data_IF_235937496533
#
_entry.id   IF_235937496533
#
_cell.length_a   1.000
_cell.length_b   1.000
_cell.length_c   1.000
_cell.angle_alpha   90.00
_cell.angle_beta   90.00
_cell.angle_gamma   90.00
#
_symmetry.space_group_name_H-M   'P 1'
#
loop_
_entity.id
_entity.type
_entity.pdbx_description
1 polymer ?
#
# COMPACT_ATOMS: atom_id res chain seq x y z
N UNK A 1 -30.14 -12.62 -0.26
CA UNK A 1 -31.36 -12.18 -0.77
C UNK A 1 -31.29 -11.80 -2.58
N UNK A 2 -32.59 -11.55 -3.40
CA UNK A 2 -31.77 -11.05 -4.99
C UNK A 2 -33.02 -9.80 -4.98
N UNK A 3 -32.60 -8.78 -5.62
CA UNK A 3 -32.92 -7.39 -5.99
C UNK A 3 -33.62 -7.36 -7.48
N UNK A 4 -34.99 -7.16 -7.62
CA UNK A 4 -35.58 -6.86 -8.74
C UNK A 4 -35.62 -5.50 -9.34
N UNK A 5 -34.61 -5.88 -10.41
CA UNK A 5 -34.18 -4.37 -11.34
C UNK A 5 -35.25 -3.96 -11.99
N UNK A 6 -36.10 -4.07 -12.14
CA UNK A 6 -37.63 -3.65 -12.66
C UNK A 6 -38.09 -2.86 -11.65
N UNK A 7 -38.46 -3.39 -10.78
CA UNK A 7 -39.17 -3.07 -9.03
C UNK A 7 -38.56 -2.07 -8.09
N UNK A 8 -36.95 -2.81 -8.26
CA UNK A 8 -36.12 -2.34 -7.03
C UNK A 8 -36.75 -2.93 -5.70
N UNK A 9 -37.19 -3.86 -5.98
CA UNK A 9 -37.69 -4.45 -4.18
C UNK A 9 -36.55 -5.22 -4.17
N UNK A 10 -36.42 -5.78 -3.12
CA UNK A 10 -35.67 -6.56 -2.38
C UNK A 10 -36.36 -8.19 -1.92
N UNK A 11 -36.04 -9.21 -1.93
CA UNK A 11 -36.53 -10.50 -1.87
C UNK A 11 -34.98 -11.46 -0.90
N UNK A 12 -35.68 -11.99 -0.25
CA UNK A 12 -34.51 -12.75 0.65
C UNK A 12 -34.97 -14.41 0.02
N UNK A 13 -34.16 -14.66 -0.64
CA UNK A 13 -33.92 -15.91 -1.16
C UNK A 13 -33.77 -17.52 -0.46
N UNK A 14 -33.07 -16.86 0.50
CA UNK A 14 -32.60 -18.01 1.60
C UNK A 14 -32.07 -17.75 2.86
N UNK A 15 -32.57 -17.95 4.09
CA UNK A 15 -32.07 -17.68 5.26
C UNK A 15 -30.99 -18.65 5.62
N UNK A 16 -30.15 -19.48 4.68
CA UNK A 16 -29.27 -20.30 5.37
C UNK A 16 -28.14 -19.41 5.54
N UNK A 17 -26.51 -19.41 6.37
CA UNK A 17 -25.83 -18.99 6.93
C UNK A 17 -24.54 -19.37 6.87
N UNK A 18 -23.08 -18.81 6.49
CA UNK A 18 -22.10 -19.65 6.30
C UNK A 18 -22.01 -19.73 7.80
N UNK A 19 -21.11 -20.92 8.32
CA UNK A 19 -20.74 -21.74 9.77
C UNK A 19 -19.96 -20.47 10.49
N UNK A 20 -19.23 -19.33 9.83
CA UNK A 20 -18.37 -18.38 10.21
C UNK A 20 -18.46 -17.20 9.24
N UNK A 21 -18.85 -16.09 9.58
CA UNK A 21 -18.25 -14.52 8.93
C UNK A 21 -16.94 -14.57 8.63
N UNK A 22 -17.42 -14.21 6.86
CA UNK A 22 -15.96 -14.12 6.66
C UNK A 22 -16.16 -12.45 6.13
N UNK A 23 -15.12 -11.58 6.44
CA UNK A 23 -14.74 -10.01 5.43
C UNK A 23 -14.17 -10.37 4.35
N UNK A 24 -14.03 -9.20 3.38
CA UNK A 24 -12.69 -9.33 2.79
C UNK A 24 -12.26 -10.59 2.23
N UNK A 25 -13.36 -11.71 1.51
CA UNK A 25 -13.47 -12.64 0.53
C UNK A 25 -13.14 -11.88 -0.51
N UNK A 26 -12.96 -12.78 -1.23
CA UNK A 26 -13.14 -12.50 -3.17
C UNK A 26 -14.47 -13.52 -3.60
N UNK A 27 -14.38 -13.24 -4.78
CA UNK A 27 -16.17 -13.62 -4.95
C UNK A 27 -16.07 -14.05 -6.64
N UNK A 28 -16.83 -14.67 -7.54
CA UNK A 28 -16.96 -15.35 -8.63
C UNK A 28 -18.35 -15.86 -8.66
N UNK A 29 -19.25 -15.65 -9.89
CA UNK A 29 -20.39 -15.96 -10.29
C UNK A 29 -20.25 -17.48 -11.42
N UNK A 30 -20.40 -18.46 -11.29
CA UNK A 30 -21.04 -19.32 -12.32
C UNK A 30 -21.89 -19.61 -12.91
N UNK A 31 -22.07 -19.17 -14.19
CA UNK A 31 -23.37 -18.38 -14.80
C UNK A 31 -23.39 -19.93 -15.29
N UNK A 32 -22.93 -21.46 -15.88
CA UNK A 32 -23.65 -21.92 -16.09
C UNK A 32 -23.59 -23.26 -15.55
N UNK A 33 -23.10 -23.22 -14.20
CA UNK A 33 -24.06 -23.95 -13.23
C UNK A 33 -24.98 -23.33 -12.27
N UNK A 34 -25.06 -21.81 -12.28
CA UNK A 34 -25.75 -20.99 -11.39
C UNK A 34 -25.23 -21.11 -9.77
N UNK A 35 -24.09 -21.00 -9.65
CA UNK A 35 -23.26 -20.73 -8.26
C UNK A 35 -22.68 -19.95 -7.96
N UNK A 36 -22.98 -19.06 -6.97
CA UNK A 36 -22.21 -17.83 -6.15
C UNK A 36 -21.20 -18.96 -5.46
N UNK A 37 -19.71 -18.03 -5.62
CA UNK A 37 -19.08 -18.55 -4.73
C UNK A 37 -17.93 -17.85 -4.41
N UNK A 38 -17.59 -17.57 -2.76
CA UNK A 38 -16.53 -16.87 -2.21
C UNK A 38 -15.63 -17.91 -1.68
N UNK A 39 -14.16 -17.44 -1.90
CA UNK A 39 -12.99 -17.56 -1.23
C UNK A 39 -12.20 -16.94 -0.17
N UNK A 40 -11.92 -17.47 0.63
CA UNK A 40 -10.58 -16.99 1.59
C UNK A 40 -11.98 -15.96 2.25
N UNK A 41 -11.10 -14.92 2.91
CA UNK A 41 -11.71 -13.90 4.03
C UNK A 41 -11.25 -14.31 4.97
N UNK A 42 -11.53 -12.71 6.57
CA UNK A 42 -11.38 -13.79 7.71
C UNK A 42 -12.38 -13.07 8.37
N UNK A 43 -12.27 -14.08 9.75
CA UNK A 43 -13.52 -13.53 10.99
C UNK A 43 -13.13 -14.66 11.85
N UNK A 44 -13.53 -14.31 13.23
CA UNK A 44 -13.38 -15.28 14.27
C UNK A 44 -11.92 -15.77 14.73
N UNK A 45 -10.99 -14.43 14.38
CA UNK A 45 -9.54 -14.61 14.96
C UNK A 45 -8.67 -15.55 13.24
N UNK A 46 -9.62 -16.04 12.35
CA UNK A 46 -8.72 -17.04 11.20
C UNK A 46 -8.64 -16.20 9.66
N UNK A 47 -7.67 -16.40 9.20
CA UNK A 47 -8.29 -16.48 7.44
C UNK A 47 -8.81 -17.74 6.74
N UNK A 48 -9.39 -17.47 6.26
CA UNK A 48 -9.82 -18.80 5.23
C UNK A 48 -8.93 -18.95 3.94
N UNK A 49 -8.62 -20.19 3.48
CA UNK A 49 -8.64 -21.01 1.85
C UNK A 49 -9.56 -21.73 1.55
N UNK A 50 -10.90 -21.58 2.20
CA UNK A 50 -11.90 -22.15 1.49
C UNK A 50 -12.70 -21.62 0.48
N UNK A 51 -13.56 -22.46 -0.60
CA UNK A 51 -14.55 -21.96 -1.21
C UNK A 51 -16.03 -22.24 -0.63
N UNK A 52 -16.49 -21.61 -0.73
CA UNK A 52 -18.13 -21.51 0.04
C UNK A 52 -18.80 -21.47 -1.13
N UNK A 53 -19.95 -22.26 -1.65
CA UNK A 53 -20.55 -21.94 -2.85
C UNK A 53 -22.19 -22.19 -2.41
N UNK A 54 -22.97 -21.02 -2.97
CA UNK A 54 -24.27 -21.19 -2.64
C UNK A 54 -25.39 -21.73 -4.09
N UNK A 55 -25.74 -22.60 -3.65
CA UNK A 55 -26.87 -23.01 -4.39
C UNK A 55 -28.20 -22.61 -4.13
N UNK A 56 -28.60 -21.94 -5.58
CA UNK A 56 -29.35 -21.57 -5.82
C UNK A 56 -31.00 -21.98 -5.59
N UNK A 57 -30.63 -23.35 -6.31
CA UNK A 57 -31.66 -23.67 -6.21
C UNK A 57 -32.05 -24.56 -5.28
N UNK A 58 -30.96 -25.19 -3.96
CA UNK A 58 -31.49 -25.72 -2.64
C UNK A 58 -31.68 -24.70 -1.60
N UNK A 59 -30.96 -23.25 -2.03
CA UNK A 59 -31.08 -22.09 -1.05
C UNK A 59 -30.32 -22.36 -0.07
N UNK A 60 -29.04 -22.60 -0.09
CA UNK A 60 -28.03 -23.40 0.80
C UNK A 60 -26.48 -23.02 0.55
N UNK A 61 -25.88 -22.67 1.51
CA UNK A 61 -24.07 -22.56 1.19
C UNK A 61 -23.72 -24.07 1.36
N UNK A 62 -23.21 -24.84 0.24
CA UNK A 62 -21.95 -26.11 0.64
C UNK A 62 -20.62 -25.12 0.50
N UNK A 63 -19.83 -26.22 0.91
CA UNK A 63 -18.20 -26.19 0.96
C UNK A 63 -18.20 -26.37 -0.35
N UNK A 64 -16.87 -26.16 -1.16
CA UNK A 64 -16.13 -27.21 -1.77
C UNK A 64 -15.73 -28.52 -1.40
N UNK A 65 -15.45 -29.46 -2.04
CA UNK A 65 -14.51 -30.50 -1.32
C UNK A 65 -13.58 -30.25 -1.28
N UNK A 66 -12.57 -31.36 -1.12
CA UNK A 66 -11.06 -30.94 -0.67
C UNK A 66 -10.25 -30.88 -2.29
N UNK A 67 -9.42 -29.82 -2.19
CA UNK A 67 -8.51 -29.84 -3.66
C UNK A 67 -7.03 -30.67 -3.76
N UNK A 68 -6.33 -31.02 -4.66
CA UNK A 68 -5.32 -31.63 -4.44
C UNK A 68 -4.58 -30.57 -4.99
N UNK A 69 -3.25 -30.88 -5.13
CA UNK A 69 -1.95 -29.99 -6.03
C UNK A 69 -1.38 -29.13 -4.61
N UNK A 70 -1.58 -28.16 -5.33
CA UNK A 70 0.03 -26.78 -4.55
C UNK A 70 -1.28 -26.18 -3.33
N UNK A 71 -0.30 -26.10 -2.01
CA UNK A 71 -1.13 -25.16 -1.10
C UNK A 71 -1.22 -23.90 -1.58
N UNK A 72 -2.57 -23.43 -1.16
CA UNK A 72 -2.96 -22.29 -1.55
C UNK A 72 -3.25 -21.29 0.25
N UNK A 73 -2.32 -20.50 0.32
CA UNK A 73 -2.50 -19.95 1.92
C UNK A 73 -3.62 -19.67 2.15
N UNK A 74 -4.30 -19.86 3.26
CA UNK A 74 -5.48 -18.96 3.65
C UNK A 74 -5.24 -17.60 3.72
N UNK A 75 -6.04 -16.62 3.46
CA UNK A 75 -5.77 -15.54 2.90
C UNK A 75 -7.16 -14.52 2.86
N UNK A 76 -7.16 -12.93 2.61
CA UNK A 76 -8.35 -12.05 2.60
C UNK A 76 -7.78 -11.40 1.68
N UNK A 77 -8.24 -9.92 1.01
CA UNK A 77 -8.21 -8.98 -0.11
C UNK A 77 -7.20 -9.76 -1.20
N UNK A 78 -7.49 -10.88 -1.42
CA UNK A 78 -7.55 -12.02 -3.13
C UNK A 78 -8.12 -10.87 -4.07
N UNK A 79 -7.77 -10.90 -4.74
CA UNK A 79 -8.79 -11.33 -6.21
C UNK A 79 -9.17 -12.76 -6.69
N UNK A 80 -9.92 -12.43 -7.07
CA UNK A 80 -10.55 -13.66 -8.05
C UNK A 80 -11.21 -13.60 -9.81
N UNK A 81 -10.65 -13.98 -10.50
CA UNK A 81 -11.55 -14.38 -11.60
C UNK A 81 -11.83 -15.38 -11.95
N UNK A 82 -13.33 -15.51 -12.96
CA UNK A 82 -13.62 -17.13 -13.59
C UNK A 82 -13.73 -17.02 -15.08
N UNK A 83 -12.94 -17.71 -15.65
CA UNK A 83 -12.49 -17.88 -16.80
C UNK A 83 -13.63 -19.60 -17.37
N UNK A 84 -15.10 -19.14 -17.94
CA UNK A 84 -15.66 -20.13 -18.68
C UNK A 84 -15.25 -21.31 -19.47
N UNK A 85 -14.30 -20.77 -20.03
CA UNK A 85 -13.53 -21.14 -21.39
C UNK A 85 -12.79 -22.50 -20.61
N UNK A 86 -12.50 -22.56 -19.70
CA UNK A 86 -11.28 -23.32 -18.91
C UNK A 86 -11.98 -24.32 -17.36
N UNK A 87 -12.94 -23.47 -17.13
CA UNK A 87 -13.63 -23.53 -15.71
C UNK A 87 -12.64 -23.96 -14.94
N UNK A 88 -11.90 -22.09 -14.79
CA UNK A 88 -11.29 -22.48 -13.60
C UNK A 88 -11.34 -21.00 -13.24
N UNK A 89 -11.00 -20.89 -11.47
CA UNK A 89 -10.95 -20.22 -11.13
C UNK A 89 -9.52 -19.16 -10.95
N UNK A 90 -9.44 -17.91 -10.90
CA UNK A 90 -7.63 -17.78 -10.65
C UNK A 90 -7.67 -16.72 -9.62
N UNK A 91 -6.71 -17.21 -8.71
CA UNK A 91 -6.90 -16.48 -7.32
C UNK A 91 -5.57 -15.50 -7.54
N UNK A 92 -5.20 -14.33 -7.50
CA UNK A 92 -4.52 -12.93 -6.97
C UNK A 92 -3.96 -12.74 -5.92
N UNK A 93 -2.68 -12.90 -5.15
CA UNK A 93 -2.11 -11.81 -4.00
C UNK A 93 -3.55 -12.00 -2.93
N UNK A 94 -3.58 -10.73 -1.83
CA UNK A 94 -4.21 -11.03 -1.41
C UNK A 94 -3.43 -10.92 0.22
N UNK A 95 -3.93 -11.11 1.85
CA UNK A 95 -2.97 -10.84 2.93
C UNK A 95 -3.20 -12.20 3.76
N UNK A 96 -2.34 -12.46 4.42
CA UNK A 96 -2.62 -13.99 5.37
C UNK A 96 -1.42 -14.34 5.97
N UNK A 97 -1.69 -16.03 6.36
CA UNK A 97 -0.05 -16.56 6.62
C UNK A 97 -0.49 -18.18 6.98
N UNK A 98 0.57 -19.00 6.38
CA UNK A 98 0.31 -20.90 6.38
C UNK A 98 -0.62 -21.45 7.21
N UNK A 99 -0.72 -20.59 8.34
CA UNK A 99 -1.03 -21.61 9.48
C UNK A 99 -3.04 -20.72 9.46
N UNK A 100 -3.44 -19.58 8.79
CA UNK A 100 -4.71 -19.26 8.74
C UNK A 100 -4.79 -19.00 10.19
N UNK A 101 -4.45 -18.33 11.28
CA UNK A 101 -4.16 -17.71 12.28
C UNK A 101 -3.65 -16.68 12.52
N UNK A 102 -4.50 -15.48 12.59
CA UNK A 102 -4.37 -14.06 13.08
C UNK A 102 -3.49 -13.54 13.62
N UNK A 103 -3.51 -14.29 14.71
CA UNK A 103 -2.49 -14.29 16.27
C UNK A 103 -0.86 -13.98 15.65
N UNK A 104 -0.67 -14.76 14.44
CA UNK A 104 0.73 -14.97 14.47
C UNK A 104 1.20 -13.60 13.46
N UNK A 105 0.33 -12.85 13.11
CA UNK A 105 0.58 -11.57 12.04
C UNK A 105 -0.18 -12.49 10.37
N UNK A 106 0.36 -11.04 9.24
CA UNK A 106 0.38 -11.72 8.04
C UNK A 106 1.08 -10.97 7.15
N UNK A 107 1.46 -11.56 6.28
CA UNK A 107 2.03 -11.05 5.28
C UNK A 107 1.31 -10.84 3.72
N UNK A 108 2.02 -9.73 2.90
CA UNK A 108 1.30 -9.64 1.44
C UNK A 108 2.11 -10.73 0.62
N UNK A 109 0.72 -11.36 -0.11
CA UNK A 109 1.22 -11.97 -1.02
C UNK A 109 1.13 -11.66 -2.32
N UNK A 110 1.76 -11.81 -3.79
CA UNK A 110 1.87 -11.58 -4.81
C UNK A 110 2.19 -12.85 -5.82
N UNK A 111 1.61 -13.78 -5.41
CA UNK A 111 1.41 -15.05 -6.04
C UNK A 111 -0.23 -15.44 -7.05
N UNK A 112 0.14 -16.37 -7.52
CA UNK A 112 -0.80 -16.09 -8.76
C UNK A 112 -1.26 -17.51 -8.66
N UNK A 113 -2.67 -18.36 -8.65
CA UNK A 113 -2.88 -19.69 -8.65
C UNK A 113 -4.23 -19.44 -9.59
N UNK A 114 -3.83 -20.83 -10.41
CA UNK A 114 -5.13 -21.82 -10.86
C UNK A 114 -5.99 -22.83 -10.57
N UNK A 115 -7.39 -22.98 -9.96
CA UNK A 115 -8.01 -23.95 -9.45
C UNK A 115 -8.94 -24.26 -10.30
N UNK A 116 -8.61 -25.72 -11.21
CA UNK A 116 -9.38 -26.17 -11.87
C UNK A 116 -10.52 -26.89 -11.29
N UNK A 117 -11.55 -26.46 -11.70
CA UNK A 117 -12.86 -27.03 -10.92
C UNK A 117 -13.43 -28.27 -10.98
N UNK A 118 -13.04 -28.83 -12.56
CA UNK A 118 -13.39 -30.07 -12.73
C UNK A 118 -12.33 -31.44 -12.22
N UNK A 119 -10.94 -31.18 -12.33
CA UNK A 119 -10.43 -31.84 -11.67
C UNK A 119 -9.79 -31.73 -9.99
N UNK A 120 -11.00 -30.36 -9.77
CA UNK A 120 -10.29 -30.40 -8.17
C UNK A 120 -8.95 -30.03 -7.62
N UNK A 121 -8.20 -29.33 -8.68
CA UNK A 121 -6.87 -29.03 -8.18
C UNK A 121 -6.35 -27.73 -8.30
N UNK A 122 -5.46 -27.57 -7.68
CA UNK A 122 -4.79 -25.87 -7.55
C UNK A 122 -3.58 -26.44 -8.02
N UNK A 123 -3.40 -25.54 -9.05
CA UNK A 123 -1.96 -24.82 -9.24
C UNK A 123 -0.93 -23.54 -9.14
N UNK A 124 -0.21 -23.56 -8.38
CA UNK A 124 0.51 -21.96 -8.06
C UNK A 124 1.28 -21.91 -9.31
N UNK A 125 0.63 -21.02 -10.47
CA UNK A 125 1.30 -20.16 -11.95
C UNK A 125 2.83 -19.93 -10.90
N UNK A 126 2.65 -18.63 -10.48
CA UNK A 126 4.12 -17.82 -9.63
C UNK A 126 3.87 -17.33 -8.59
N UNK A 127 4.89 -17.12 -8.46
CA UNK A 127 4.97 -15.90 -7.38
C UNK A 127 6.43 -15.02 -7.14
N UNK A 128 5.37 -13.51 -7.04
CA UNK A 128 6.34 -12.83 -7.46
C UNK A 128 6.55 -11.70 -5.89
N UNK A 129 6.52 -12.21 -5.10
CA UNK A 129 6.40 -11.43 -3.52
C UNK A 129 7.66 -10.85 -3.16
N UNK A 130 8.62 -11.20 -3.75
CA UNK A 130 10.28 -10.54 -3.43
C UNK A 130 10.40 -9.34 -4.02
N UNK A 131 10.59 -8.46 -3.27
CA UNK A 131 10.71 -6.80 -3.73
C UNK A 131 9.32 -5.92 -4.16
N UNK A 132 8.17 -7.19 -3.78
CA UNK A 132 7.32 -5.97 -4.21
C UNK A 132 6.34 -5.06 -2.84
N UNK A 133 6.06 -3.84 -3.51
CA UNK A 133 5.19 -3.21 -2.36
C UNK A 133 4.34 -3.49 -1.17
N UNK A 134 3.99 -3.43 -0.09
CA UNK A 134 2.76 -3.62 0.47
C UNK A 134 1.52 -3.47 0.18
N UNK A 135 0.90 -3.89 -0.98
CA UNK A 135 -0.28 -3.83 -1.89
C UNK A 135 -1.01 -4.61 -2.07
N UNK A 136 -2.62 -4.73 -1.92
CA UNK A 136 -3.26 -4.90 -1.76
C UNK A 136 -4.27 -5.26 -3.11
N UNK A 137 -4.95 -6.55 -3.85
CA UNK A 137 -5.70 -6.10 -5.34
C UNK A 137 -7.27 -6.15 -4.53
N UNK A 138 -8.12 -5.47 -5.13
CA UNK A 138 -9.26 -5.32 -5.02
C UNK A 138 -10.15 -6.59 -5.62
N UNK A 139 -11.07 -6.75 -4.75
CA UNK A 139 -11.82 -7.98 -5.05
C UNK A 139 -12.11 -8.90 -6.40
N UNK A 140 -12.16 -8.25 -7.36
CA UNK A 140 -12.65 -8.50 -8.78
C UNK A 140 -11.23 -8.47 -9.63
N UNK A 141 -10.78 -9.36 -10.46
CA UNK A 141 -10.06 -9.67 -11.44
C UNK A 141 -10.79 -9.56 -12.90
N UNK A 142 -10.41 -9.33 -14.00
CA UNK A 142 -10.76 -9.28 -15.43
C UNK A 142 -9.87 -10.26 -15.95
N UNK A 143 -9.86 -11.36 -16.32
CA UNK A 143 -9.20 -12.20 -17.19
C UNK A 143 -10.33 -12.72 -18.47
N UNK A 144 -9.68 -12.60 -19.39
CA UNK A 144 -10.56 -12.77 -20.56
C UNK A 144 -10.17 -14.02 -21.53
N UNK A 145 -9.12 -14.30 -20.99
CA UNK A 145 -8.14 -15.97 -22.13
C UNK A 145 -6.75 -16.28 -20.75
N UNK A 146 -6.29 -16.81 -21.35
CA UNK A 146 -4.92 -17.17 -20.79
C UNK A 146 -3.61 -16.71 -20.65
N UNK A 147 -3.95 -15.73 -21.50
CA UNK A 147 -2.67 -14.73 -21.69
C UNK A 147 -2.02 -13.54 -20.35
N UNK A 148 -3.34 -13.10 -20.36
CA UNK A 148 -3.10 -12.07 -19.45
C UNK A 148 -4.35 -11.76 -18.69
N UNK A 149 -4.39 -11.24 -17.38
CA UNK A 149 -5.99 -10.13 -16.62
C UNK A 149 -5.23 -9.15 -15.99
N UNK A 150 -6.81 -8.17 -15.69
CA UNK A 150 -6.73 -6.98 -15.29
C UNK A 150 -6.96 -7.02 -13.76
N UNK A 151 -6.27 -6.09 -13.18
CA UNK A 151 -6.88 -6.13 -11.61
C UNK A 151 -6.23 -4.59 -10.79
N UNK A 152 -7.02 -3.85 -10.06
CA UNK A 152 -6.89 -2.83 -9.55
C UNK A 152 -6.10 -3.50 -8.22
N UNK A 153 -4.93 -2.42 -7.92
CA UNK A 153 -4.31 -2.92 -6.76
C UNK A 153 -3.93 -0.98 -6.18
N UNK A 154 -3.90 -1.71 -4.77
CA UNK A 154 -3.80 -0.28 -4.00
C UNK A 154 -2.96 -0.83 -2.53
N UNK A 155 -2.36 0.28 -1.44
CA UNK A 155 -2.05 0.10 -0.69
C UNK A 155 -3.15 0.54 0.64
N UNK A 156 -3.15 -0.88 1.52
CA UNK A 156 -4.20 -1.41 2.42
C UNK A 156 -3.76 0.01 3.84
N UNK A 157 -4.77 0.07 4.77
CA UNK A 157 -4.94 0.73 5.70
C UNK A 157 -4.07 1.83 5.68
N UNK A 158 -3.91 3.01 4.33
CA UNK A 158 -3.54 4.30 4.09
C UNK A 158 -4.64 5.24 3.78
N UNK A 159 -4.20 6.18 4.50
CA UNK A 159 -4.80 7.58 4.56
C UNK A 159 -4.81 8.28 2.86
N UNK A 160 -5.69 8.91 2.37
CA UNK A 160 -4.89 9.44 1.27
C UNK A 160 -4.44 8.42 -0.57
N UNK A 161 -4.77 6.72 -0.30
CA UNK A 161 -3.86 6.13 -1.61
C UNK A 161 -4.77 6.39 -2.65
N UNK A 162 -3.89 5.73 -3.59
CA UNK A 162 -4.62 5.82 -4.74
C UNK A 162 -4.39 3.92 -5.62
N UNK A 163 -5.90 3.72 -6.43
CA UNK A 163 -6.15 2.42 -6.99
C UNK A 163 -5.38 2.53 -8.26
N UNK A 164 -4.48 1.42 -8.48
CA UNK A 164 -3.85 1.38 -9.97
C UNK A 164 -4.26 -0.07 -10.76
N UNK A 165 -4.34 0.37 -12.09
CA UNK A 165 -4.79 -0.74 -12.71
C UNK A 165 -3.35 -1.21 -13.25
N UNK A 166 -3.38 -2.44 -13.18
CA UNK A 166 -2.41 -3.39 -13.46
C UNK A 166 -3.14 -3.99 -14.72
N UNK A 167 -2.14 -4.97 -15.70
CA UNK A 167 -2.21 -5.60 -16.73
C UNK A 167 -0.99 -6.68 -16.24
N UNK A 168 -1.45 -7.91 -15.94
CA UNK A 168 -0.45 -8.95 -15.43
C UNK A 168 -0.49 -10.26 -16.75
N UNK A 169 0.52 -10.68 -17.11
CA UNK A 169 0.75 -11.71 -17.75
C UNK A 169 0.66 -12.88 -17.08
N UNK A 170 -0.14 -14.15 -17.37
CA UNK A 170 -0.35 -14.82 -16.13
C UNK A 170 0.88 -16.35 -16.28
N UNK A 171 1.87 -16.39 -17.52
CA UNK A 171 2.79 -16.82 -17.55
C UNK A 171 3.13 -16.97 -16.84
N UNK A 172 4.28 -15.50 -16.59
CA UNK A 172 5.17 -15.04 -15.65
C UNK A 172 5.25 -14.06 -14.84
N UNK A 173 3.96 -13.26 -14.57
CA UNK A 173 3.71 -12.54 -13.40
C UNK A 173 4.34 -10.76 -13.86
N UNK A 174 5.10 -10.77 -15.24
CA UNK A 174 4.93 -9.42 -15.53
C UNK A 174 3.92 -8.78 -15.92
N UNK A 175 4.26 -7.31 -15.41
CA UNK A 175 3.35 -5.96 -15.46
C UNK A 175 3.14 -5.06 -15.51
N UNK A 176 2.21 -4.28 -16.30
CA UNK A 176 2.09 -2.83 -16.26
C UNK A 176 0.94 -2.11 -15.73
N UNK A 177 1.54 -0.97 -15.30
CA UNK A 177 0.47 -0.11 -15.02
C UNK A 177 -0.28 0.51 -15.88
N UNK A 178 -1.92 0.74 -15.86
CA UNK A 178 -2.56 1.20 -17.01
C UNK A 178 -3.30 2.40 -16.69
N UNK A 179 -3.48 3.20 -17.81
CA UNK A 179 -4.36 4.60 -17.37
C UNK A 179 -3.87 5.18 -15.75
N UNK A 180 -4.76 6.26 -15.96
CA UNK A 180 -4.16 7.39 -14.36
C UNK A 180 -4.90 6.24 -13.17
N UNK A 181 -4.36 7.05 -11.74
CA UNK A 181 -5.05 6.36 -10.63
C UNK A 181 -5.97 6.74 -10.31
N UNK A 182 -6.93 6.16 -9.74
CA UNK A 182 -8.33 6.61 -8.98
C UNK A 182 -7.92 6.75 -7.50
N UNK A 183 -8.21 7.91 -7.01
CA UNK A 183 -7.94 8.02 -5.25
C UNK A 183 -9.04 7.30 -4.15
N UNK A 184 -8.23 6.92 -3.08
CA UNK A 184 -9.12 5.64 -2.76
C UNK A 184 -8.49 6.38 -1.16
N UNK A 185 -9.49 6.65 -0.13
CA UNK A 185 -9.22 6.51 1.04
C UNK A 185 -9.14 4.97 1.82
N UNK A 186 -8.20 4.10 2.39
CA UNK A 186 -8.05 3.17 2.55
C UNK A 186 -7.31 2.73 3.95
N UNK A 187 -7.71 3.50 4.76
CA UNK A 187 -7.39 3.42 5.60
C UNK A 187 -8.25 2.75 7.05
N UNK A 188 -9.34 2.81 6.64
CA UNK A 188 -10.58 1.82 7.17
C UNK A 188 -10.54 0.57 6.51
N UNK A 189 -10.53 -0.47 7.07
CA UNK A 189 -10.99 -1.87 6.65
C UNK A 189 -11.95 -1.75 5.69
N UNK A 190 -13.20 -1.61 6.46
CA UNK A 190 -14.35 -1.43 5.50
C UNK A 190 -14.28 -1.27 4.21
N UNK A 191 -13.43 -0.17 3.74
CA UNK A 191 -13.35 0.14 2.09
C UNK A 191 -12.75 -1.13 1.44
N UNK A 192 -14.16 -0.75 0.18
CA UNK A 192 -13.53 -1.86 -0.54
C UNK A 192 -13.59 -1.22 -2.39
N UNK A 193 -12.54 -1.83 -2.59
CA UNK A 193 -13.02 -1.83 -4.25
C UNK A 193 -13.04 -2.97 -5.45
N UNK A 194 -13.52 -2.92 -6.46
CA UNK A 194 -14.32 -4.16 -7.36
C UNK A 194 -14.15 -3.33 -8.74
N UNK A 195 -13.65 -4.44 -9.72
CA UNK A 195 -12.95 -4.61 -11.01
C UNK A 195 -14.27 -5.13 -11.76
N UNK A 196 -14.73 -4.51 -12.96
CA UNK A 196 -15.89 -5.16 -13.65
C UNK A 196 -15.24 -5.23 -15.36
N UNK A 197 -15.24 -5.60 -16.11
CA UNK A 197 -15.98 -5.92 -17.36
C UNK A 197 -17.30 -5.67 -18.18
N UNK A 198 -17.82 -4.68 -18.90
CA UNK A 198 -18.73 -4.79 -19.86
C UNK A 198 -18.48 -4.98 -21.01
N UNK A 199 -18.14 -6.40 -21.38
CA UNK A 199 -17.98 -6.79 -23.25
C UNK A 199 -19.07 -5.80 -24.19
N UNK A 200 -20.05 -5.78 -23.92
CA UNK A 200 -21.28 -4.72 -25.00
C UNK A 200 -20.72 -3.33 -25.11
N UNK A 201 -20.26 -3.07 -24.32
CA UNK A 201 -19.65 -1.30 -23.87
C UNK A 201 -18.79 -1.37 -23.99
N UNK A 202 -17.77 -2.13 -23.86
CA UNK A 202 -16.59 -2.39 -24.34
C UNK A 202 -15.93 -1.03 -23.04
N UNK A 203 -16.03 -1.20 -21.96
CA UNK A 203 -15.79 -1.05 -20.40
C UNK A 203 -15.33 -1.44 -19.22
N UNK A 204 -14.31 -1.00 -18.71
CA UNK A 204 -14.27 -1.27 -17.66
C UNK A 204 -14.86 -0.38 -16.16
N UNK A 205 -15.54 -1.00 -15.61
CA UNK A 205 -15.96 -0.31 -14.58
C UNK A 205 -15.17 -0.36 -13.10
N UNK A 206 -15.07 0.65 -12.49
CA UNK A 206 -15.02 0.21 -10.78
C UNK A 206 -15.63 1.12 -10.26
N UNK A 207 -15.94 0.16 -9.12
CA UNK A 207 -16.88 0.74 -7.90
C UNK A 207 -16.22 0.57 -6.73
N UNK A 208 -15.89 1.85 -5.94
CA UNK A 208 -14.80 2.24 -4.66
C UNK A 208 -16.20 2.48 -3.49
N UNK A 209 -16.17 1.75 -2.60
CA UNK A 209 -16.79 2.30 -1.25
C UNK A 209 -16.35 2.66 -0.45
N UNK A 210 -16.30 3.74 0.19
CA UNK A 210 -15.13 3.94 1.31
C UNK A 210 -16.37 4.50 2.52
N UNK A 211 -15.80 4.00 3.36
CA UNK A 211 -16.32 4.41 5.19
C UNK A 211 -15.76 5.97 5.92
N UNK A 212 -16.57 6.52 6.00
CA UNK A 212 -16.20 7.88 7.01
C UNK A 212 -16.68 7.84 8.32
N UNK A 213 -17.57 6.82 8.51
CA UNK A 213 -17.75 6.84 9.85
C UNK A 213 -18.39 5.13 9.96
N UNK A 214 -18.94 4.84 11.12
CA UNK A 214 -19.18 3.25 11.39
C UNK A 214 -21.20 3.51 10.94
N UNK A 215 -21.51 4.54 9.85
CA UNK A 215 -23.15 4.75 9.65
C UNK A 215 -22.64 5.18 8.25
N UNK A 216 -22.13 6.06 7.73
CA UNK A 216 -22.38 6.46 6.36
C UNK A 216 -21.16 6.19 5.70
N UNK A 217 -21.30 5.85 4.33
CA UNK A 217 -20.53 5.52 3.00
C UNK A 217 -20.42 6.08 2.00
N UNK A 218 -19.40 6.76 1.31
CA UNK A 218 -19.30 6.89 -0.07
C UNK A 218 -18.83 5.94 -1.08
N UNK A 219 -20.15 5.87 -1.85
CA UNK A 219 -20.22 4.65 -3.11
C UNK A 219 -20.15 5.84 -4.48
N UNK A 220 -18.65 5.07 -5.02
CA UNK A 220 -18.15 6.19 -6.33
C UNK A 220 -18.07 4.84 -7.45
N UNK A 221 -17.97 5.48 -8.50
CA UNK A 221 -18.36 4.47 -9.92
C UNK A 221 -17.58 5.17 -10.89
N UNK A 222 -16.29 4.51 -11.22
CA UNK A 222 -15.71 5.02 -12.60
C UNK A 222 -16.17 4.27 -13.87
N UNK A 223 -15.48 4.46 -14.71
CA UNK A 223 -15.27 4.38 -16.06
C UNK A 223 -14.42 4.18 -16.81
N UNK A 224 -13.55 2.90 -17.39
CA UNK A 224 -12.67 3.33 -18.34
C UNK A 224 -12.70 2.52 -19.62
N UNK A 225 -12.29 3.35 -20.77
CA UNK A 225 -12.38 2.47 -22.18
C UNK A 225 -11.91 1.37 -22.09
N UNK A 226 -11.88 0.11 -22.82
CA UNK A 226 -11.23 -0.84 -22.67
C UNK A 226 -10.60 -1.09 -24.27
N UNK A 227 -9.77 -1.66 -24.91
CA UNK A 227 -8.37 -1.79 -24.02
C UNK A 227 -7.90 -0.74 -23.15
N UNK A 228 -7.57 -0.56 -21.90
CA UNK A 228 -6.93 0.52 -21.26
C UNK A 228 -5.14 0.69 -22.12
N UNK A 229 -5.60 2.34 -22.09
CA UNK A 229 -3.80 2.46 -22.20
C UNK A 229 -2.81 2.33 -21.35
N UNK A 230 -1.91 2.38 -21.87
CA UNK A 230 -0.32 2.15 -20.72
C UNK A 230 -0.46 3.38 -20.38
N UNK A 231 0.37 3.43 -19.01
CA UNK A 231 0.48 4.85 -18.34
C UNK A 231 1.54 5.69 -18.71
N UNK A 232 2.66 5.34 -19.70
CA UNK A 232 3.50 5.88 -20.26
C UNK A 232 2.79 6.84 -21.39
N UNK A 233 1.69 5.74 -22.13
CA UNK A 233 1.32 6.69 -23.51
C UNK A 233 -0.01 7.69 -22.97
N UNK A 234 -0.53 6.96 -21.97
CA UNK A 234 -1.38 8.53 -21.35
C UNK A 234 -0.79 9.66 -21.07
N UNK A 235 0.40 9.95 -20.07
CA UNK A 235 1.26 10.74 -19.72
C UNK A 235 1.67 11.67 -21.04
N UNK A 236 2.06 10.61 -21.97
CA UNK A 236 2.52 11.41 -23.44
C UNK A 236 2.05 11.83 -24.08
N UNK A 237 0.38 11.45 -24.21
CA UNK A 237 -0.74 11.95 -24.26
C UNK A 237 -1.46 12.85 -24.09
N UNK A 238 -1.45 13.51 -22.58
CA UNK A 238 -1.71 14.49 -21.42
C UNK A 238 -0.54 15.37 -21.72
N UNK A 239 0.47 14.91 -21.42
CA UNK A 239 1.99 15.88 -21.59
C UNK A 239 2.04 16.92 -22.38
N UNK A 240 1.58 16.36 -23.19
CA UNK A 240 2.11 17.59 -24.77
C UNK A 240 0.82 18.90 -24.63
N UNK A 241 -0.16 19.30 -23.68
CA UNK A 241 -0.71 20.39 -23.59
C UNK A 241 0.28 21.27 -22.73
N UNK A 242 0.79 22.33 -23.79
CA UNK A 242 0.51 23.79 -23.49
C UNK A 242 2.21 24.02 -22.26
N UNK A 243 2.46 23.26 -21.75
CA UNK A 243 3.48 23.29 -20.68
C UNK A 243 4.68 23.98 -21.74
N UNK A 244 5.53 23.04 -22.63
CA UNK A 244 6.52 23.59 -23.33
C UNK A 244 5.90 24.98 -24.18
N UNK A 245 5.23 25.32 -24.76
CA UNK A 245 5.00 26.44 -25.44
C UNK A 245 5.21 28.09 -24.91
N UNK A 246 4.04 27.66 -23.49
CA UNK A 246 4.34 29.04 -22.08
C UNK A 246 5.99 29.08 -21.70
N UNK A 247 6.94 27.53 -21.82
CA UNK A 247 8.04 28.11 -21.22
C UNK A 247 8.90 28.73 -22.27
N UNK A 248 8.93 28.24 -23.52
CA UNK A 248 9.33 28.51 -24.88
C UNK A 248 9.16 30.38 -25.32
N UNK A 249 8.16 30.34 -24.66
CA UNK A 249 7.50 32.34 -24.67
C UNK A 249 8.04 32.95 -23.78
N UNK A 250 7.86 32.65 -22.33
CA UNK A 250 8.99 33.03 -21.32
C UNK A 250 10.08 33.29 -21.32
N UNK A 251 11.00 32.38 -22.25
CA UNK A 251 11.99 32.60 -22.15
C UNK A 251 12.57 33.47 -23.06
N UNK A 252 11.90 33.68 -24.68
CA UNK A 252 11.68 34.54 -25.57
C UNK A 252 11.30 35.86 -24.83
N UNK A 253 10.47 35.81 -24.09
CA UNK A 253 10.37 37.00 -23.37
C UNK A 253 11.30 37.60 -22.75
N UNK A 254 11.92 36.82 -22.26
CA UNK A 254 13.45 37.22 -20.93
C UNK A 254 14.40 37.49 -21.83
N UNK A 255 14.77 37.01 -22.85
CA UNK A 255 15.84 37.22 -23.98
C UNK A 255 15.46 39.04 -24.42
N UNK A 256 14.19 38.94 -24.81
CA UNK A 256 14.14 40.02 -25.62
C UNK A 256 13.99 41.41 -24.40
N UNK A 257 13.80 41.21 -23.05
CA UNK A 257 14.16 42.02 -22.20
C UNK A 257 15.15 42.02 -21.74
N UNK A 258 16.01 41.32 -22.05
CA UNK A 258 17.54 41.22 -21.57
C UNK A 258 18.71 42.10 -22.48
N UNK A 259 18.18 41.71 -24.38
CA UNK A 259 18.59 41.85 -25.52
C UNK A 259 17.88 43.71 -25.70
N UNK A 260 17.08 43.99 -24.68
CA UNK A 260 16.87 45.54 -25.22
C UNK A 260 17.46 46.03 -24.42
N UNK A 261 17.86 45.58 -23.23
CA UNK A 261 18.14 46.61 -21.98
C UNK A 261 19.97 46.66 -22.51
N UNK A 262 20.58 45.48 -22.91
CA UNK A 262 21.98 45.70 -23.28
C UNK A 262 21.79 46.47 -24.48
N UNK A 263 20.93 46.51 -25.60
CA UNK A 263 20.90 47.96 -26.40
C UNK A 263 20.60 49.27 -26.17
N UNK A 264 19.68 49.04 -24.78
CA UNK A 264 19.46 50.64 -24.46
C UNK A 264 21.06 51.36 -23.86
N UNK A 265 21.75 49.99 -22.85
CA UNK A 265 22.56 50.39 -22.30
C UNK A 265 23.99 51.00 -23.54
N UNK A 266 23.92 49.94 -24.73
CA UNK A 266 25.07 50.13 -25.51
C UNK A 266 24.57 51.41 -26.03
N UNK A 267 23.29 52.15 -26.88
CA UNK A 267 22.87 53.17 -27.31
C UNK A 267 23.28 54.93 -26.62
N UNK A 268 23.01 54.30 -24.79
CA UNK A 268 23.76 55.16 -24.02
C UNK A 268 25.61 54.90 -24.09
N UNK A 269 26.44 54.13 -24.08
CA UNK A 269 27.29 54.44 -24.43
C UNK A 269 27.73 55.24 -25.62
N UNK A 270 27.29 54.79 -26.30
CA UNK A 270 27.74 55.37 -27.71
C UNK A 270 27.06 56.88 -27.85
N UNK A 271 26.60 57.37 -26.90
CA UNK A 271 25.95 58.92 -27.15
C UNK A 271 27.40 59.37 -26.22
N UNK A 272 28.02 59.24 -25.40
CA UNK A 272 29.00 59.46 -24.31
C UNK A 272 30.30 59.74 -24.23
N UNK A 273 30.74 59.51 -25.43
CA UNK A 273 32.47 59.67 -26.28
C UNK A 273 32.79 61.08 -26.38
N UNK A 274 32.92 62.09 -25.43
CA UNK A 274 34.15 62.62 -25.45
C UNK A 274 34.46 62.86 -23.95
N UNK A 275 35.93 62.82 -23.64
CA UNK A 275 36.31 63.39 -22.84
C UNK A 275 37.54 62.29 -21.39
N UNK A 276 38.57 62.77 -21.81
CA UNK A 276 39.85 62.28 -21.10
C UNK A 276 40.43 61.59 -19.81
N UNK A 277 41.42 60.71 -20.48
CA UNK A 277 42.24 60.63 -19.53
C UNK A 277 42.36 59.85 -18.05
N UNK A 278 43.08 58.88 -17.80
CA UNK A 278 43.30 58.72 -16.54
C UNK A 278 43.15 57.08 -15.77
N UNK A 279 43.93 56.27 -15.28
CA UNK A 279 44.75 55.50 -14.78
C UNK A 279 43.85 54.29 -14.34
N UNK A 280 44.78 53.16 -15.35
CA UNK A 280 44.65 52.04 -14.75
C UNK A 280 44.82 51.69 -13.18
N UNK A 281 43.80 50.82 -12.41
CA UNK A 281 43.66 49.92 -11.52
C UNK A 281 43.56 48.63 -11.65
N UNK A 282 44.31 47.71 -11.39
CA UNK A 282 44.36 46.12 -11.70
C UNK A 282 43.40 46.06 -10.78
N UNK A 283 42.47 45.20 -11.06
CA UNK A 283 41.58 44.34 -9.44
C UNK A 283 41.50 43.00 -10.21
N UNK A 284 41.91 41.93 -9.79
CA UNK A 284 41.97 40.31 -9.15
C UNK A 284 40.35 40.15 -9.86
N UNK A 285 40.51 39.11 -10.84
CA UNK A 285 39.23 38.35 -11.16
C UNK A 285 38.99 37.10 -10.46
N UNK A 286 38.14 37.54 -9.31
CA UNK A 286 37.37 35.90 -8.29
C UNK A 286 37.18 35.28 -9.44
N UNK A 287 37.17 34.39 -9.60
CA UNK A 287 36.23 33.24 -10.51
C UNK A 287 35.24 32.74 -9.16
N UNK A 288 33.96 32.93 -9.55
CA UNK A 288 33.17 32.07 -8.71
C UNK A 288 33.03 30.73 -9.67
N UNK A 289 33.12 29.76 -8.67
CA UNK A 289 32.62 28.35 -9.53
C UNK A 289 31.89 28.11 -9.71
N UNK A 290 32.02 27.02 -10.99
CA UNK A 290 31.10 26.68 -11.91
C UNK A 290 29.80 25.55 -10.69
N UNK A 291 28.80 26.26 -10.88
CA UNK A 291 28.27 25.31 -10.43
C UNK A 291 27.89 23.88 -10.79
N UNK A 292 29.01 22.57 -10.17
CA UNK A 292 28.77 21.30 -11.00
C UNK A 292 27.75 21.05 -10.15
N UNK A 293 27.67 20.02 -11.94
CA UNK A 293 25.67 19.51 -11.60
C UNK A 293 25.90 18.05 -10.25
N UNK A 294 25.14 18.65 -9.53
CA UNK A 294 25.31 17.31 -8.61
C UNK A 294 24.38 16.60 -8.81
N UNK A 295 24.72 15.10 -9.54
CA UNK A 295 24.08 14.01 -10.02
C UNK A 295 23.43 13.49 -8.93
N UNK A 296 22.48 13.81 -8.22
CA UNK A 296 21.12 12.91 -7.38
C UNK A 296 21.41 11.64 -7.94
N UNK A 297 22.85 10.66 -7.35
CA UNK A 297 22.61 9.42 -7.28
C UNK A 297 21.80 9.15 -6.37
N UNK A 298 20.98 8.58 -6.64
CA UNK A 298 19.77 7.26 -5.88
C UNK A 298 20.63 6.75 -5.41
N UNK A 299 21.52 6.80 -4.09
CA UNK A 299 22.10 5.85 -3.20
C UNK A 299 20.90 4.96 -2.97
N UNK A 300 21.03 3.83 -3.04
CA UNK A 300 20.00 2.63 -3.60
C UNK A 300 20.44 2.85 -1.36
N UNK A 301 19.17 2.87 -0.39
CA UNK A 301 19.14 2.57 0.66
C UNK A 301 19.74 1.13 1.05
N UNK A 302 20.89 0.80 1.19
CA UNK A 302 21.20 -0.53 1.72
C UNK A 302 19.96 -1.25 3.23
N UNK A 303 19.19 -1.91 2.06
CA UNK A 303 18.29 -2.31 2.65
C UNK A 303 18.49 -3.87 3.54
N UNK A 304 20.06 -3.98 3.39
CA UNK A 304 20.98 -5.19 4.38
C UNK A 304 21.12 -4.65 5.34
N UNK A 305 20.51 -3.89 6.32
CA UNK A 305 20.85 -3.55 7.92
C UNK A 305 19.77 -4.37 8.42
N UNK A 306 20.67 -6.17 8.95
CA UNK A 306 19.78 -6.65 10.16
C UNK A 306 19.25 -5.87 11.77
N UNK A 307 18.72 -6.60 12.13
CA UNK A 307 18.30 -5.71 13.58
C UNK A 307 17.92 -3.94 13.43
N UNK A 308 16.99 -4.00 12.72
CA UNK A 308 16.63 -2.58 12.53
C UNK A 308 15.23 -2.63 11.98
N UNK A 309 14.72 -1.04 12.71
CA UNK A 309 13.41 -0.64 12.86
C UNK A 309 13.34 0.73 11.84
N UNK A 310 12.68 0.92 11.12
CA UNK A 310 12.35 2.72 10.33
C UNK A 310 11.00 2.92 10.77
N UNK A 311 10.55 4.00 11.57
CA UNK A 311 9.59 4.65 11.92
C UNK A 311 9.02 5.60 10.55
N UNK A 312 10.23 6.38 10.14
CA UNK A 312 10.00 7.54 9.05
C UNK A 312 9.94 6.70 7.80
N UNK A 313 9.07 7.93 7.11
CA UNK A 313 8.83 6.72 5.80
C UNK A 313 7.81 5.96 5.92
N UNK A 314 8.12 4.37 5.44
CA UNK A 314 7.78 2.60 5.26
C UNK A 314 7.60 3.10 6.36
N UNK A 315 7.08 2.08 7.35
CA UNK A 315 7.38 1.13 8.28
C UNK A 315 7.88 -0.19 8.03
N UNK A 316 9.33 0.08 8.56
CA UNK A 316 9.97 -1.39 8.27
C UNK A 316 10.78 -1.93 9.49
N UNK A 317 10.81 -3.27 9.80
CA UNK A 317 11.39 -3.96 10.76
C UNK A 317 11.94 -5.22 10.10
N UNK A 318 13.11 -5.35 10.32
CA UNK A 318 14.38 -6.07 10.00
C UNK A 318 14.95 -6.80 11.23
N UNK A 319 14.62 -8.34 11.13
CA UNK A 319 14.94 -8.98 12.12
C UNK A 319 16.47 -9.30 12.03
N UNK A 320 16.94 -10.25 13.37
CA UNK A 320 18.63 -10.19 13.15
C UNK A 320 18.99 -11.26 12.15
N UNK A 321 18.61 -11.76 11.33
CA UNK A 321 18.72 -12.51 9.88
C UNK A 321 18.82 -11.27 8.86
N UNK A 322 18.31 -10.43 8.99
CA UNK A 322 17.89 -9.21 7.63
C UNK A 322 16.55 -9.50 7.15
N UNK A 323 15.75 -10.41 7.73
CA UNK A 323 14.19 -10.98 7.29
C UNK A 323 13.44 -9.87 7.38
N UNK A 324 12.65 -9.30 6.71
CA UNK A 324 11.76 -8.06 6.79
C UNK A 324 10.26 -8.87 8.17
N UNK A 325 10.20 -8.47 8.54
CA UNK A 325 8.99 -9.04 9.46
C UNK A 325 8.24 -7.66 9.93
N UNK A 326 8.03 -6.64 9.08
CA UNK A 326 6.71 -5.12 9.18
C UNK A 326 5.48 -6.07 9.40
N UNK A 327 5.20 -7.27 8.75
CA UNK A 327 3.46 -7.85 8.55
C UNK A 327 3.56 -8.30 10.14
N UNK A 328 4.18 -8.77 10.46
CA UNK A 328 4.41 -8.72 12.23
C UNK A 328 3.27 -7.86 13.17
N UNK A 329 3.73 -6.50 12.33
CA UNK A 329 3.29 -5.28 13.25
C UNK A 329 1.77 -5.24 12.68
N UNK A 330 0.29 -5.14 13.32
CA UNK A 330 -1.16 -5.47 13.10
C UNK A 330 -0.65 -3.13 13.74
N UNK A 331 -1.80 -2.70 12.73
CA UNK A 331 -1.68 -1.22 13.71
C UNK A 331 -2.24 -0.82 14.99
N UNK A 332 -2.27 -1.78 15.89
CA UNK A 332 -2.43 -1.82 17.02
C UNK A 332 -1.11 -2.19 17.79
N UNK A 333 -0.50 -2.85 17.34
CA UNK A 333 0.83 -3.14 17.80
C UNK A 333 1.96 -2.06 17.35
N UNK A 334 1.82 -1.38 16.26
CA UNK A 334 2.37 -0.10 16.15
C UNK A 334 2.34 1.07 16.88
N UNK A 335 1.28 1.23 17.36
CA UNK A 335 0.53 2.00 18.29
C UNK A 335 0.99 1.58 19.20
N UNK A 336 0.69 0.62 20.26
CA UNK A 336 1.90 0.39 21.14
C UNK A 336 2.97 0.59 21.50
N UNK A 337 3.49 -0.07 20.30
CA UNK A 337 4.99 -0.08 20.04
C UNK A 337 5.24 1.66 20.30
N UNK A 338 5.06 2.32 19.57
CA UNK A 338 5.48 3.60 19.13
C UNK A 338 5.17 4.37 20.66
N UNK A 339 3.92 4.32 21.18
CA UNK A 339 3.72 5.03 22.47
C UNK A 339 4.94 4.59 23.69
N UNK A 340 5.06 2.81 23.97
CA UNK A 340 5.95 2.80 24.80
C UNK A 340 7.56 2.98 24.56
N UNK A 341 7.97 2.83 23.30
CA UNK A 341 8.89 4.11 22.66
C UNK A 341 9.43 5.38 23.09
N UNK A 342 8.34 5.90 22.91
CA UNK A 342 8.27 7.75 23.26
C UNK A 342 8.19 7.71 25.30
N UNK A 343 7.45 7.11 25.35
CA UNK A 343 7.47 7.48 26.57
C UNK A 343 9.26 6.60 27.56
N UNK A 344 9.84 5.93 26.71
CA UNK A 344 10.75 4.84 27.69
C UNK A 344 12.10 6.27 27.55
N UNK A 345 12.31 7.10 27.92
CA UNK A 345 13.58 7.49 28.10
C UNK A 345 13.04 8.45 29.60
N UNK A 346 11.65 8.17 30.10
CA UNK A 346 10.87 8.51 31.33
C UNK A 346 10.89 7.44 32.56
N UNK A 347 10.34 7.17 33.11
CA UNK A 347 10.02 6.02 33.65
C UNK A 347 9.20 5.08 33.23
N UNK A 348 8.43 5.09 32.55
CA UNK A 348 7.41 4.57 31.36
C UNK A 348 6.08 4.64 30.83
N UNK A 349 5.09 4.12 30.62
CA UNK A 349 4.08 4.42 29.94
C UNK A 349 3.30 3.40 31.07
N UNK A 350 2.59 4.27 31.99
CA UNK A 350 1.78 3.24 32.97
C UNK A 350 0.35 2.14 32.06
N UNK A 351 0.27 1.32 32.94
CA UNK A 351 -0.76 0.17 32.17
C UNK A 351 -1.91 1.10 32.39
N UNK A 352 -2.47 1.62 32.98
CA UNK A 352 -3.45 2.89 32.48
C UNK A 352 -3.47 3.82 31.73
N UNK A 353 -2.52 4.41 31.50
CA UNK A 353 -2.53 5.35 30.52
C UNK A 353 -2.55 4.40 29.30
N UNK A 354 -1.93 3.49 28.79
CA UNK A 354 -1.78 2.97 27.77
C UNK A 354 -2.90 2.34 27.25
N UNK A 355 -3.41 2.05 28.43
CA UNK A 355 -5.06 1.69 28.30
C UNK A 355 -6.38 2.56 27.54
N UNK A 356 -6.21 3.86 28.64
CA UNK A 356 -6.69 5.39 28.12
C UNK A 356 -6.54 5.78 26.57
N UNK A 357 -5.36 5.22 26.07
CA UNK A 357 -4.85 5.67 24.79
C UNK A 357 -4.88 4.80 23.96
N UNK A 358 -5.01 3.31 24.03
CA UNK A 358 -5.61 2.43 22.72
C UNK A 358 -6.71 2.46 22.50
N UNK A 359 -7.51 2.62 23.78
CA UNK A 359 -8.47 1.39 24.20
C UNK A 359 -9.71 2.61 24.97
N UNK A 360 -10.33 3.77 24.38
CA UNK A 360 -10.63 4.91 24.78
C UNK A 360 -11.97 4.36 25.44
N UNK A 361 -12.97 3.69 23.88
CA UNK A 361 -14.45 3.09 24.22
C UNK A 361 -14.38 1.87 24.95
N UNK A 362 -13.78 0.95 24.99
CA UNK A 362 -13.74 -0.12 25.83
C UNK A 362 -14.23 -0.13 27.26
N UNK A 363 -15.17 -0.82 27.95
CA UNK A 363 -14.95 -1.49 29.43
C UNK A 363 -13.89 -1.92 29.68
N UNK A 364 -13.63 -0.96 31.33
CA UNK A 364 -12.63 -1.39 31.79
C UNK A 364 -12.42 -3.05 31.91
N UNK A 365 -12.78 -3.74 32.39
CA UNK A 365 -13.28 -5.28 32.39
C UNK A 365 -12.27 -5.89 31.30
N UNK A 366 -12.64 -5.49 30.35
CA UNK A 366 -12.45 -6.11 28.97
C UNK A 366 -11.09 -5.62 28.60
N UNK A 367 -10.59 -4.14 29.05
CA UNK A 367 -9.53 -3.68 28.17
C UNK A 367 -8.28 -4.32 28.92
N UNK A 368 -8.20 -5.05 30.17
CA UNK A 368 -6.98 -5.44 30.60
C UNK A 368 -6.80 -6.88 29.65
N UNK A 369 -7.62 -7.39 29.66
CA UNK A 369 -7.20 -8.80 28.77
C UNK A 369 -7.07 -8.45 27.32
N UNK A 370 -7.59 -7.25 27.05
CA UNK A 370 -7.35 -6.93 25.52
C UNK A 370 -5.78 -6.32 25.68
N UNK A 371 -5.55 -5.68 26.51
CA UNK A 371 -3.60 -5.15 26.77
C UNK A 371 -2.79 -6.40 26.90
N UNK A 372 -3.70 -7.28 27.83
CA UNK A 372 -2.69 -8.29 27.98
C UNK A 372 -1.85 -8.91 26.48
N UNK A 373 -2.83 -9.56 26.01
CA UNK A 373 -2.68 -10.29 24.60
C UNK A 373 -2.19 -8.93 23.63
N UNK A 374 -2.08 -7.96 23.59
CA UNK A 374 -1.40 -7.40 22.89
C UNK A 374 0.19 -7.24 23.18
N UNK A 375 0.49 -7.08 24.09
CA UNK A 375 1.53 -7.14 25.46
C UNK A 375 2.46 -8.25 25.09
N UNK A 376 1.47 -9.60 25.01
CA UNK A 376 2.29 -10.56 24.36
C UNK A 376 2.61 -10.58 22.81
N UNK A 377 1.30 -10.61 22.10
CA UNK A 377 1.91 -10.30 20.89
C UNK A 377 3.24 -9.63 20.44
N UNK A 378 3.58 -8.27 20.88
CA UNK A 378 4.74 -7.32 20.89
C UNK A 378 5.66 -8.16 21.82
N UNK A 379 5.73 -8.79 23.08
CA UNK A 379 6.81 -9.74 23.33
C UNK A 379 7.46 -10.45 22.61
N UNK A 380 6.41 -11.26 21.35
CA UNK A 380 6.62 -12.59 20.62
C UNK A 380 7.46 -11.87 19.16
N UNK A 381 6.83 -10.49 18.67
CA UNK A 381 7.96 -10.12 17.98
C UNK A 381 8.90 -9.20 18.38
N UNK A 382 9.10 -9.13 19.32
CA UNK A 382 10.70 -8.41 19.84
C UNK A 382 11.50 -9.72 20.26
N UNK A 383 11.36 -10.48 20.54
CA UNK A 383 12.37 -12.48 20.61
C UNK A 383 12.88 -12.18 18.89
N UNK A 384 12.50 -11.68 17.94
CA UNK A 384 13.19 -11.81 16.62
C UNK A 384 14.48 -10.48 16.74
N UNK A 385 14.18 -9.75 17.39
CA UNK A 385 15.46 -8.70 17.13
C UNK A 385 16.11 -8.74 18.23
N UNK A 386 17.17 -8.31 18.45
CA UNK A 386 18.49 -8.26 19.18
C UNK A 386 18.69 -6.64 20.09
N UNK A 387 18.57 -6.77 21.01
CA UNK A 387 18.96 -5.26 21.64
C UNK A 387 17.30 -4.58 21.87
N UNK A 388 16.68 -4.94 21.90
CA UNK A 388 15.31 -4.37 22.49
C UNK A 388 14.68 -5.34 23.18
N UNK A 389 14.33 -5.31 24.23
CA UNK A 389 13.10 -5.88 25.42
C UNK A 389 12.01 -4.96 25.79
N UNK A 390 10.98 -5.29 26.23
CA UNK A 390 10.01 -5.21 26.89
C UNK A 390 9.91 -5.41 28.10
N UNK A 391 10.07 -4.42 29.14
CA UNK A 391 10.14 -4.12 30.86
C UNK A 391 8.93 -3.83 31.05
N UNK A 392 8.52 -4.38 31.95
CA UNK A 392 7.38 -4.14 33.15
C UNK A 392 7.52 -4.19 34.49
N UNK A 393 7.93 -2.51 34.89
CA UNK A 393 8.44 -2.78 36.44
C UNK A 393 7.44 -1.12 36.79
N UNK A 394 7.36 -1.13 38.14
CA UNK A 394 6.24 -0.04 38.87
C UNK A 394 4.90 -0.01 38.09
N UNK A 395 4.53 -0.94 37.59
CA UNK A 395 3.16 -0.29 36.84
C UNK A 395 3.13 -0.28 35.48
N UNK A 396 4.51 -0.06 35.13
CA UNK A 396 4.57 0.93 34.09
C UNK A 396 5.76 -0.02 32.65
N UNK A 397 5.22 0.01 31.61
CA UNK A 397 5.88 -0.67 30.43
C UNK A 397 6.82 0.42 29.98
N UNK A 398 8.29 0.08 29.63
CA UNK A 398 9.10 0.73 29.04
C UNK A 398 10.30 -0.13 28.05
N UNK A 399 10.49 0.23 27.02
CA UNK A 399 11.78 -0.31 26.29
C UNK A 399 13.13 -0.30 27.08
N UNK A 400 14.13 -1.39 27.01
CA UNK A 400 15.38 -1.34 27.09
C UNK A 400 16.22 -1.53 26.11
N UNK A 401 17.12 -0.76 25.29
CA UNK A 401 17.53 -0.78 24.40
C UNK A 401 18.88 -0.97 24.27
N UNK A 402 19.73 -1.55 23.69
CA UNK A 402 20.91 -1.81 23.93
C UNK A 402 21.86 -0.92 22.11
N UNK A 403 23.34 -1.13 21.95
CA UNK A 403 23.90 -0.73 20.52
C UNK A 403 23.43 -1.74 19.66
N UNK A 404 22.70 -2.70 20.04
CA UNK A 404 23.09 -3.75 18.76
C UNK A 404 21.38 -3.82 18.09
N UNK A 405 20.19 -2.55 18.47
CA UNK A 405 19.05 -2.66 17.76
C UNK A 405 19.52 -0.96 17.31
N UNK A 406 19.18 -0.70 15.69
CA UNK A 406 18.92 0.49 15.47
C UNK A 406 17.76 0.65 14.69
N UNK A 407 17.10 2.19 15.60
CA UNK A 407 15.80 2.75 15.13
C UNK A 407 16.28 4.55 14.69
N UNK A 408 15.51 4.50 13.30
CA UNK A 408 15.91 5.69 12.68
C UNK A 408 15.15 6.80 13.72
N UNK A 409 13.58 6.60 14.19
CA UNK A 409 13.36 7.51 15.59
C UNK A 409 14.63 7.82 17.00
N UNK A 410 15.20 6.79 17.47
CA UNK A 410 16.05 7.02 18.30
C UNK A 410 17.22 7.68 17.72
N UNK A 411 17.90 7.34 16.74
CA UNK A 411 18.64 8.10 15.73
C UNK A 411 18.50 9.43 15.54
N UNK A 412 17.35 10.01 15.20
CA UNK A 412 16.95 10.88 15.03
C UNK A 412 16.68 11.96 16.25
N UNK A 413 16.06 11.32 17.44
CA UNK A 413 16.14 12.28 18.84
C UNK A 413 17.67 12.28 19.46
N UNK A 414 18.63 11.15 19.18
CA UNK A 414 20.13 11.45 19.40
C UNK A 414 20.91 12.60 19.13
N UNK A 415 20.22 12.85 17.71
CA UNK A 415 20.96 14.24 17.00
C UNK A 415 20.40 15.56 17.52
N UNK A 416 18.74 15.37 17.57
CA UNK A 416 18.35 16.76 17.67
C UNK A 416 18.83 17.40 19.33
N UNK A 417 18.66 16.18 20.19
CA UNK A 417 19.22 16.08 21.81
C UNK A 417 20.94 16.74 21.83
N UNK A 418 21.54 16.33 20.98
CA UNK A 418 22.94 16.55 20.58
C UNK A 418 23.21 17.92 20.13
N UNK A 419 22.00 18.49 19.65
CA UNK A 419 21.83 19.42 18.93
C UNK A 419 23.08 19.61 17.56
N UNK A 420 23.25 18.29 17.13
CA UNK A 420 23.90 18.33 16.11
C UNK A 420 23.38 18.25 14.41
N UNK A 421 22.46 19.13 14.20
CA UNK A 421 21.48 18.97 13.08
C UNK A 421 22.52 19.27 11.95
N UNK A 422 23.19 20.25 12.21
CA UNK A 422 23.95 21.07 11.63
C UNK A 422 24.96 20.34 10.44
N UNK A 423 25.79 19.26 11.68
CA UNK A 423 27.12 18.33 11.41
C UNK A 423 26.24 17.31 10.83
N UNK A 424 25.51 16.72 10.89
CA UNK A 424 25.00 15.72 10.79
C UNK A 424 23.50 15.89 9.34
N UNK A 425 23.69 16.49 8.96
CA UNK A 425 22.61 17.58 7.68
C UNK A 425 22.26 16.56 6.94
N UNK A 426 23.44 15.65 6.05
CA UNK A 426 22.37 14.35 5.25
C UNK A 426 22.34 13.68 5.91
N UNK A 427 22.56 13.20 6.98
CA UNK A 427 22.08 11.63 7.79
C UNK A 427 20.41 12.40 8.41
N UNK A 428 20.32 13.56 8.81
CA UNK A 428 19.11 14.27 9.11
C UNK A 428 18.16 14.18 7.99
N UNK A 429 18.28 14.65 6.89
CA UNK A 429 17.66 14.23 5.42
C UNK A 429 17.20 12.86 4.92
N UNK A 430 17.86 12.00 5.25
CA UNK A 430 17.97 11.30 4.97
C UNK A 430 16.86 9.78 5.97
N UNK A 431 16.87 10.57 7.52
CA UNK A 431 15.71 9.83 8.30
C UNK A 431 14.64 11.12 8.34
N UNK A 432 14.29 12.04 7.58
CA UNK A 432 13.09 12.50 7.56
C UNK A 432 12.48 12.86 6.13
#
# INVERSE_FOLDING_TARGET
ASLDLHTLGWRVESYSRLSMQLHHHCSYYDAVRKRYTIFGGFGNMYYSNKFYMFNAEEGRWNTLGSLSGDFLCPRYFSSAGYLDSNHSVYIFGGMGNESGDQVIGRRYFHDFYKVDLQEMRVQKLWDISEGQPNMVPAQDMVILNDSCFYVLRYPESVSNSFLHLYRFSVEDGSCHILGDSIPIYSDKITTNARLYYNERQSRLFVTVQETSDDVSSKFSVYSLLFPPVSLEKYTANNGGGNASHVWLVLVAAVVAVAGGSVWIVYKRHRNSGKGEDGKAVRQDKEQLPEASDVKVEKMAVDTGTVNSMYLFGDFSVFDRNGRNISYMFSLRIKQIFCLILRYSDADGISSKQLSDLIWPDKPKDKVKNSRGVAINHLRKILKELDGIELVYEKGCFRFTLSSDFYCDYLRFMAIVAENRIEECRQEFLYIV
#
